data_IF_031313945326
#
_entry.id   IF_031313945326
#
_cell.length_a   1.000
_cell.length_b   1.000
_cell.length_c   1.000
_cell.angle_alpha   90.00
_cell.angle_beta   90.00
_cell.angle_gamma   90.00
#
_symmetry.space_group_name_H-M   'P 1'
#
loop_
_entity.id
_entity.type
_entity.pdbx_description
1 polymer ?
#
# COMPACT_ATOMS: atom_id res chain seq x y z
N UNK A 1 -17.26 -90.73 -11.02
CA UNK A 1 -18.34 -89.54 -10.00
C UNK A 1 -17.23 -87.82 -10.16
N UNK A 2 -18.05 -87.25 -10.50
CA UNK A 2 -17.36 -85.51 -10.95
C UNK A 2 -16.97 -84.78 -9.95
N UNK A 3 -15.64 -84.07 -9.76
CA UNK A 3 -15.17 -83.28 -9.04
C UNK A 3 -14.63 -81.75 -9.48
N UNK A 4 -15.72 -81.29 -10.21
CA UNK A 4 -15.64 -79.10 -10.41
C UNK A 4 -14.28 -78.43 -10.01
N UNK A 5 -14.31 -78.20 -10.84
CA UNK A 5 -13.42 -76.85 -11.21
C UNK A 5 -13.94 -75.42 -10.09
N UNK A 6 -12.82 -75.23 -9.37
CA UNK A 6 -13.06 -73.47 -9.26
C UNK A 6 -11.92 -73.11 -9.15
N UNK A 7 -12.67 -71.91 -9.76
CA UNK A 7 -11.74 -71.10 -10.57
C UNK A 7 -11.17 -69.70 -9.02
N UNK A 8 -9.38 -69.66 -8.83
CA UNK A 8 -9.23 -68.80 -8.12
C UNK A 8 -9.33 -67.43 -8.89
N UNK A 9 -10.07 -66.34 -8.22
CA UNK A 9 -9.79 -64.70 -8.76
C UNK A 9 -9.05 -64.62 -7.79
N UNK A 10 -7.78 -63.50 -8.42
CA UNK A 10 -6.94 -62.98 -7.62
C UNK A 10 -7.19 -61.42 -7.86
N UNK A 11 -7.76 -60.99 -6.79
CA UNK A 11 -7.97 -59.40 -6.22
C UNK A 11 -7.06 -58.40 -5.67
N UNK A 12 -6.71 -57.55 -7.04
CA UNK A 12 -5.37 -56.67 -6.87
C UNK A 12 -6.40 -55.80 -6.00
N UNK A 13 -5.88 -55.09 -5.32
CA UNK A 13 -6.24 -53.95 -4.35
C UNK A 13 -5.69 -52.78 -4.63
N UNK A 14 -6.25 -52.25 -5.65
CA UNK A 14 -5.96 -50.89 -5.52
C UNK A 14 -5.78 -49.76 -4.80
N UNK A 15 -4.76 -49.18 -3.65
CA UNK A 15 -5.05 -48.10 -2.95
C UNK A 15 -5.21 -46.56 -3.68
N UNK A 16 -5.87 -46.02 -3.29
CA UNK A 16 -6.46 -44.71 -3.80
C UNK A 16 -5.75 -43.87 -3.00
N UNK A 17 -4.09 -43.18 -3.34
CA UNK A 17 -3.84 -42.19 -2.25
C UNK A 17 -4.81 -41.37 -2.93
N UNK A 18 -5.18 -40.62 -1.21
CA UNK A 18 -5.67 -39.20 -1.54
C UNK A 18 -4.50 -37.96 -1.18
N UNK A 19 -4.55 -37.45 -1.98
CA UNK A 19 -3.75 -36.46 -2.36
C UNK A 19 -4.06 -35.18 -1.80
N UNK A 20 -3.81 -34.74 -0.25
CA UNK A 20 -4.75 -33.50 0.03
C UNK A 20 -3.68 -31.94 -1.03
N UNK A 21 -4.13 -31.66 -1.42
CA UNK A 21 -3.40 -30.65 -2.35
C UNK A 21 -4.40 -29.09 -1.49
N UNK A 22 -3.66 -28.67 -0.87
CA UNK A 22 -3.89 -27.04 -0.82
C UNK A 22 -4.73 -26.35 -1.17
N UNK A 23 -6.25 -25.99 -1.08
CA UNK A 23 -6.39 -24.79 -1.94
C UNK A 23 -6.59 -23.53 -1.34
N UNK A 24 -5.40 -23.32 -2.65
CA UNK A 24 -5.09 -21.70 -2.88
C UNK A 24 -6.51 -21.26 -3.20
N UNK A 25 -7.30 -20.26 -1.90
CA UNK A 25 -8.26 -19.59 -2.11
C UNK A 25 -7.81 -18.28 -3.24
N UNK A 26 -7.66 -18.16 -4.31
CA UNK A 26 -7.55 -16.74 -4.93
C UNK A 26 -9.12 -16.19 -4.47
N UNK A 27 -8.87 -14.89 -3.39
CA UNK A 27 -9.99 -13.83 -3.34
C UNK A 27 -9.86 -12.99 -4.25
N UNK A 28 -11.29 -13.45 -5.50
CA UNK A 28 -11.55 -12.37 -6.14
C UNK A 28 -11.83 -11.62 -5.60
N UNK A 29 -11.40 -10.12 -6.05
CA UNK A 29 -11.86 -8.54 -5.66
C UNK A 29 -13.28 -8.40 -5.81
N UNK A 30 -14.06 -7.92 -4.76
CA UNK A 30 -15.24 -7.88 -4.56
C UNK A 30 -15.53 -6.99 -5.62
N UNK A 31 -17.12 -7.12 -6.22
CA UNK A 31 -17.70 -6.12 -7.62
C UNK A 31 -18.03 -4.39 -6.90
N UNK A 32 -17.92 -3.57 -7.36
CA UNK A 32 -18.78 -1.98 -7.01
C UNK A 32 -17.83 -1.45 -5.91
N UNK A 33 -17.74 -0.21 -5.96
CA UNK A 33 -18.20 1.28 -7.12
C UNK A 33 -16.83 1.29 -7.74
N UNK A 34 -17.01 1.02 -9.00
CA UNK A 34 -15.72 1.56 -9.89
C UNK A 34 -16.00 2.92 -11.21
N UNK A 35 -16.28 4.00 -10.58
CA UNK A 35 -15.74 4.84 -11.57
C UNK A 35 -13.73 4.74 -11.19
N UNK A 36 -13.16 4.18 -12.69
CA UNK A 36 -11.86 3.79 -12.51
C UNK A 36 -11.70 4.90 -12.66
N UNK A 37 -10.91 5.42 -11.92
CA UNK A 37 -9.83 6.75 -12.05
C UNK A 37 -9.18 6.69 -13.22
N UNK A 38 -8.94 7.47 -13.90
CA UNK A 38 -7.99 7.87 -15.19
C UNK A 38 -6.51 7.55 -14.35
N UNK A 39 -5.75 7.09 -14.91
CA UNK A 39 -4.15 6.95 -14.13
C UNK A 39 -3.53 8.26 -14.53
N UNK A 40 -2.17 8.64 -13.44
CA UNK A 40 -1.73 9.71 -13.76
C UNK A 40 -1.37 10.15 -15.21
N UNK A 41 -0.72 8.73 -15.48
CA UNK A 41 0.20 8.82 -17.21
C UNK A 41 -0.25 7.38 -17.02
N UNK A 42 -0.24 7.13 -18.71
CA UNK A 42 -0.06 5.86 -19.53
C UNK A 42 1.28 4.83 -18.13
N UNK A 43 0.64 3.28 -18.45
CA UNK A 43 1.90 2.28 -17.87
C UNK A 43 2.99 2.48 -18.56
N UNK A 44 3.95 1.88 -17.62
CA UNK A 44 5.27 2.02 -18.05
C UNK A 44 5.68 0.70 -19.19
N UNK A 45 6.31 1.06 -20.56
CA UNK A 45 5.75 0.05 -21.66
C UNK A 45 7.02 -1.24 -21.13
N UNK A 46 6.67 -2.64 -21.81
CA UNK A 46 7.43 -3.51 -21.24
C UNK A 46 8.59 -3.32 -21.04
N UNK A 47 9.22 -3.74 -20.15
CA UNK A 47 10.57 -3.82 -20.26
C UNK A 47 11.33 -2.68 -19.52
N UNK A 48 9.94 -1.45 -19.43
CA UNK A 48 10.69 -0.05 -18.93
C UNK A 48 10.68 -0.37 -17.09
N UNK A 49 11.71 -0.02 -16.70
CA UNK A 49 11.47 -0.49 -14.95
C UNK A 49 11.20 1.07 -14.40
N UNK A 50 11.26 2.30 -15.06
CA UNK A 50 10.67 3.57 -14.80
C UNK A 50 11.34 4.48 -15.48
N UNK A 51 10.13 5.51 -15.97
CA UNK A 51 10.52 6.99 -16.67
C UNK A 51 10.90 8.44 -15.08
N UNK A 52 11.72 9.14 -16.20
CA UNK A 52 11.72 10.46 -15.31
C UNK A 52 11.05 11.19 -16.33
N UNK A 53 10.08 11.94 -15.36
CA UNK A 53 9.59 13.19 -15.39
C UNK A 53 9.99 14.59 -14.92
N UNK A 54 9.77 15.69 -15.80
CA UNK A 54 10.01 16.84 -15.61
C UNK A 54 8.68 17.37 -14.22
N UNK A 55 9.21 18.05 -13.41
CA UNK A 55 8.01 18.59 -12.53
C UNK A 55 6.79 19.18 -13.29
N UNK A 56 7.41 20.15 -13.82
CA UNK A 56 6.13 20.78 -15.10
C UNK A 56 5.25 19.57 -15.74
N UNK A 57 5.75 18.34 -16.14
CA UNK A 57 5.04 17.35 -17.06
C UNK A 57 4.33 16.96 -16.20
N UNK A 58 4.70 16.24 -15.28
CA UNK A 58 3.98 15.78 -13.67
C UNK A 58 2.54 16.25 -13.24
N UNK A 59 3.32 17.85 -12.95
CA UNK A 59 1.94 18.46 -13.08
C UNK A 59 0.74 18.80 -13.89
N UNK A 60 1.57 18.87 -15.13
CA UNK A 60 0.18 18.63 -16.43
C UNK A 60 -0.68 17.65 -16.39
N UNK A 61 0.11 15.93 -16.25
CA UNK A 61 -0.42 14.64 -16.43
C UNK A 61 -1.44 14.86 -15.45
N UNK A 62 -1.23 15.36 -13.82
CA UNK A 62 -1.86 15.10 -12.49
C UNK A 62 -2.98 16.30 -12.81
N UNK A 63 -3.17 17.54 -13.23
CA UNK A 63 -4.30 18.37 -13.21
C UNK A 63 -5.16 17.83 -14.78
N UNK A 64 -4.63 17.04 -15.71
CA UNK A 64 -5.91 16.15 -16.46
C UNK A 64 -6.07 15.32 -15.66
N UNK A 65 -5.98 14.53 -14.60
CA UNK A 65 -6.58 13.57 -14.39
C UNK A 65 -7.81 14.10 -13.28
N UNK A 66 -7.23 15.02 -12.46
CA UNK A 66 -8.00 15.63 -11.40
C UNK A 66 -8.78 16.67 -11.87
N UNK A 67 -8.89 17.07 -13.17
CA UNK A 67 -9.87 17.83 -13.88
C UNK A 67 -9.75 19.23 -13.38
N UNK A 68 -8.59 19.66 -12.70
CA UNK A 68 -8.15 21.04 -12.25
C UNK A 68 -6.88 21.52 -12.30
N UNK A 69 -6.78 22.76 -11.92
CA UNK A 69 -5.13 23.18 -11.80
C UNK A 69 -4.64 23.06 -10.29
N UNK A 70 -3.43 22.47 -10.03
CA UNK A 70 -3.12 22.53 -9.09
C UNK A 70 -2.61 23.78 -8.60
N UNK A 71 -3.07 23.83 -6.83
CA UNK A 71 -2.96 25.29 -6.58
C UNK A 71 -1.68 25.48 -6.27
N UNK A 72 -1.44 26.73 -5.90
CA UNK A 72 0.03 27.29 -5.63
C UNK A 72 0.90 26.76 -4.14
N UNK A 73 -0.13 26.20 -3.11
CA UNK A 73 0.11 25.34 -1.98
C UNK A 73 0.28 24.02 -2.44
N UNK A 74 -0.61 23.29 -3.47
CA UNK A 74 -0.26 22.07 -4.12
C UNK A 74 1.03 21.91 -4.62
N UNK A 75 1.25 22.79 -5.15
CA UNK A 75 2.75 22.91 -5.93
C UNK A 75 4.36 23.46 -4.97
N UNK A 76 3.92 24.19 -4.04
CA UNK A 76 4.44 24.60 -2.51
C UNK A 76 4.86 22.91 -1.97
N UNK A 77 3.97 22.59 -2.05
CA UNK A 77 3.58 20.83 -1.31
C UNK A 77 4.86 19.71 -2.18
N UNK A 78 4.36 19.64 -3.04
CA UNK A 78 4.88 18.62 -4.29
C UNK A 78 6.28 19.24 -4.51
N UNK A 79 6.58 20.40 -4.32
CA UNK A 79 8.43 21.06 -4.22
C UNK A 79 8.85 20.24 -3.25
N UNK A 80 8.49 19.53 -2.35
CA UNK A 80 9.32 18.63 -1.22
C UNK A 80 9.69 17.39 -1.71
N UNK A 81 9.56 17.35 -2.84
CA UNK A 81 10.57 15.75 -3.65
C UNK A 81 9.11 14.74 -2.75
N UNK A 82 9.80 13.23 -3.07
CA UNK A 82 8.98 12.60 -2.65
C UNK A 82 7.78 11.96 -1.90
N UNK A 83 7.75 13.28 -0.48
CA UNK A 83 6.70 12.80 0.26
C UNK A 83 5.76 13.96 -0.24
N UNK A 84 5.57 15.23 -1.28
CA UNK A 84 5.32 15.98 -1.50
C UNK A 84 4.33 15.42 -2.68
N UNK A 85 4.99 14.49 -3.64
CA UNK A 85 4.06 13.75 -4.55
C UNK A 85 3.22 12.55 -3.85
N UNK A 86 3.12 12.34 -2.72
CA UNK A 86 2.35 11.58 -2.00
C UNK A 86 1.21 12.40 -0.94
N UNK A 87 1.56 13.94 -0.78
CA UNK A 87 0.94 14.67 0.05
C UNK A 87 -0.12 15.18 -0.98
N UNK A 88 -0.05 15.58 -1.99
CA UNK A 88 -0.54 16.23 -3.33
C UNK A 88 -1.53 15.12 -3.77
N UNK A 89 -1.26 14.11 -3.60
CA UNK A 89 -2.17 12.54 -4.07
C UNK A 89 -3.43 12.32 -2.85
N UNK A 90 -3.22 12.53 -1.78
CA UNK A 90 -3.66 12.19 -0.83
C UNK A 90 -5.03 13.78 -1.08
N UNK A 91 -5.18 14.63 -1.76
CA UNK A 91 -6.01 15.74 -1.63
C UNK A 91 -6.29 16.16 -0.45
N UNK A 92 -5.56 16.24 0.69
CA UNK A 92 -5.77 16.00 2.07
C UNK A 92 -5.11 17.45 2.56
N UNK A 93 -5.99 18.70 3.03
CA UNK A 93 -5.38 19.92 3.62
C UNK A 93 -5.05 19.76 5.06
N UNK A 94 -5.52 18.51 5.14
CA UNK A 94 -4.88 18.36 6.76
C UNK A 94 -3.92 17.37 7.10
N UNK A 95 -3.60 17.24 5.76
CA UNK A 95 -2.23 16.58 5.78
C UNK A 95 -0.79 17.35 5.58
N UNK A 96 -0.18 17.48 6.67
CA UNK A 96 1.37 18.03 6.18
C UNK A 96 2.28 16.56 5.73
N UNK A 97 2.17 15.55 6.21
CA UNK A 97 2.92 14.69 6.37
C UNK A 97 2.11 13.17 5.77
N UNK A 98 2.16 12.08 5.32
CA UNK A 98 1.59 10.53 5.05
C UNK A 98 1.58 10.27 6.40
N UNK A 99 -0.11 10.06 6.63
CA UNK A 99 -0.41 9.29 7.83
C UNK A 99 0.26 7.68 7.97
N UNK A 100 1.21 7.52 8.65
CA UNK A 100 1.58 6.01 9.34
C UNK A 100 0.59 4.86 9.84
N UNK A 101 -0.37 6.05 10.65
CA UNK A 101 -0.50 4.25 11.66
C UNK A 101 -1.41 3.14 11.01
N UNK A 102 -1.20 3.09 9.36
CA UNK A 102 -1.84 1.90 8.96
C UNK A 102 -0.50 1.25 8.30
N UNK A 103 0.47 1.09 8.34
CA UNK A 103 1.33 0.59 7.68
C UNK A 103 1.96 -0.71 8.47
N UNK A 104 2.19 -1.69 6.50
CA UNK A 104 1.92 -3.29 7.01
C UNK A 104 3.22 -3.12 6.48
N UNK A 105 4.04 -4.46 6.80
CA UNK A 105 5.75 -4.97 6.45
C UNK A 105 5.19 -5.32 4.44
N UNK A 106 4.48 -5.62 3.87
CA UNK A 106 4.21 -6.48 2.14
C UNK A 106 2.46 -5.62 2.30
N UNK A 107 3.41 -5.40 0.73
CA UNK A 107 1.94 -4.99 -0.34
C UNK A 107 0.82 -5.51 -0.49
N UNK A 108 1.18 -6.83 -0.32
CA UNK A 108 -0.76 -7.39 -0.32
C UNK A 108 -1.49 -7.38 1.12
N UNK A 109 -1.05 -7.10 2.30
CA UNK A 109 -1.51 -6.69 3.53
C UNK A 109 -1.96 -5.48 3.40
N UNK A 110 -1.47 -4.43 3.07
CA UNK A 110 -1.85 -2.98 2.57
C UNK A 110 -3.10 -2.80 1.78
N UNK A 111 -3.01 -4.07 0.61
CA UNK A 111 -3.88 -3.61 -0.51
C UNK A 111 -5.46 -4.60 0.00
N UNK A 112 -4.90 -5.84 0.91
CA UNK A 112 -5.93 -5.88 2.02
C UNK A 112 -6.52 -5.32 2.76
N UNK A 113 -6.26 -4.60 3.52
CA UNK A 113 -6.46 -3.69 4.19
C UNK A 113 -7.26 -2.52 3.69
N UNK A 114 -6.61 -2.35 2.76
CA UNK A 114 -7.42 -0.61 2.01
C UNK A 114 -8.83 -1.67 1.13
N UNK A 115 -8.46 -2.87 0.66
CA UNK A 115 -9.91 -3.32 0.38
C UNK A 115 -10.94 -3.23 1.76
N UNK A 116 -10.24 -3.83 2.50
CA UNK A 116 -11.57 -3.96 4.02
C UNK A 116 -12.11 -2.75 3.93
N UNK A 117 -11.15 -1.30 4.23
CA UNK A 117 -11.96 -0.33 4.32
C UNK A 117 -13.04 0.86 3.54
N UNK A 118 -12.28 0.36 1.66
CA UNK A 118 -13.23 0.80 0.65
C UNK A 118 -14.62 -0.03 0.68
N UNK A 119 -14.31 -1.45 1.20
CA UNK A 119 -15.77 -2.17 1.28
C UNK A 119 -16.94 -1.55 2.69
N UNK A 120 -16.30 -1.01 3.50
CA UNK A 120 -16.69 -0.36 4.87
C UNK A 120 -17.45 0.93 4.60
N UNK A 121 -16.55 1.88 3.87
CA UNK A 121 -16.50 3.12 3.38
C UNK A 121 -17.87 2.83 1.88
N UNK A 122 -18.04 2.26 1.45
CA UNK A 122 -19.70 1.85 0.27
C UNK A 122 -20.85 1.90 1.16
N UNK A 123 -20.71 1.65 2.05
CA UNK A 123 -22.30 2.04 2.80
C UNK A 123 -22.36 4.02 3.32
N UNK A 124 -21.26 4.19 3.52
CA UNK A 124 -21.63 5.66 3.09
C UNK A 124 -21.75 5.98 5.07
N UNK A 125 -20.97 5.19 5.80
CA UNK A 125 -21.21 5.47 7.52
C UNK A 125 -20.74 6.78 7.86
N UNK A 126 -21.90 7.10 8.80
CA UNK A 126 -21.47 8.15 9.59
C UNK A 126 -20.12 7.46 10.59
N UNK A 127 -19.24 8.85 11.44
CA UNK A 127 -18.04 8.72 12.11
C UNK A 127 -18.68 6.73 13.03
N UNK A 128 -19.74 7.34 13.79
CA UNK A 128 -20.40 6.30 14.85
C UNK A 128 -20.27 4.71 14.19
N UNK A 129 -21.04 4.71 13.04
CA UNK A 129 -21.15 3.65 12.07
C UNK A 129 -19.77 3.30 11.41
N UNK A 130 -19.32 3.46 11.17
CA UNK A 130 -17.72 3.32 10.84
C UNK A 130 -16.51 2.82 12.25
N UNK A 131 -16.63 3.47 13.50
CA UNK A 131 -16.41 2.76 14.29
C UNK A 131 -17.12 1.63 14.80
N UNK A 132 -18.29 1.33 14.52
CA UNK A 132 -18.96 0.29 14.80
C UNK A 132 -18.63 -1.10 13.47
N UNK A 133 -18.54 -0.91 12.52
CA UNK A 133 -18.40 -1.94 11.74
C UNK A 133 -16.85 -2.19 11.40
N UNK A 134 -15.60 -1.50 11.75
CA UNK A 134 -14.51 -1.63 12.31
C UNK A 134 -14.03 -2.60 12.79
N UNK A 135 -15.37 -2.43 13.86
CA UNK A 135 -15.15 -3.82 15.40
C UNK A 135 -15.07 -4.69 14.81
N UNK A 136 -16.55 -4.88 14.10
CA UNK A 136 -17.29 -5.99 13.33
C UNK A 136 -16.25 -6.62 12.56
N UNK A 137 -15.24 -5.49 11.64
CA UNK A 137 -14.68 -6.43 10.18
C UNK A 137 -13.89 -7.20 10.67
N UNK A 138 -13.87 -9.00 10.02
CA UNK A 138 -12.93 -9.61 10.57
C UNK A 138 -11.07 -9.41 10.20
N UNK A 139 -10.94 -8.56 9.36
CA UNK A 139 -9.88 -7.93 9.07
C UNK A 139 -9.61 -6.41 9.83
N UNK A 140 -10.44 -5.53 9.98
CA UNK A 140 -9.66 -4.01 10.58
C UNK A 140 -9.83 -4.18 12.00
N UNK A 141 -10.88 -5.53 13.24
CA UNK A 141 -10.79 -5.30 14.30
C UNK A 141 -9.72 -5.37 14.65
N UNK A 142 -9.05 -6.38 14.07
CA UNK A 142 -7.68 -6.66 14.53
C UNK A 142 -6.06 -5.43 14.57
N UNK A 143 -6.68 -4.84 13.51
CA UNK A 143 -5.37 -3.74 13.73
C UNK A 143 -5.54 -2.29 14.81
N UNK A 144 -4.46 -1.88 14.68
CA UNK A 144 -4.53 -0.38 15.30
C UNK A 144 -4.65 0.95 14.72
N UNK A 145 -4.94 1.94 15.09
CA UNK A 145 -5.55 3.25 14.53
C UNK A 145 -6.26 3.17 13.23
N UNK A 146 -7.16 2.36 13.11
CA UNK A 146 -7.92 1.99 12.13
C UNK A 146 -9.04 3.69 12.30
N UNK A 147 -9.65 3.63 13.27
CA UNK A 147 -10.76 4.15 13.75
C UNK A 147 -9.96 6.11 14.16
N UNK A 148 -8.87 6.21 14.59
CA UNK A 148 -7.96 7.40 14.42
C UNK A 148 -7.75 7.84 12.92
N UNK A 149 -7.54 7.05 11.84
CA UNK A 149 -7.53 7.34 10.81
C UNK A 149 -8.40 8.06 10.01
N UNK A 150 -9.85 7.65 9.90
CA UNK A 150 -11.01 8.18 9.45
C UNK A 150 -11.11 9.96 9.58
N UNK A 151 -10.93 10.83 8.38
CA UNK A 151 -11.47 11.71 8.61
C UNK A 151 -12.32 12.11 8.42
N UNK A 152 -12.97 12.01 9.77
CA UNK A 152 -14.88 12.21 10.43
C UNK A 152 -15.40 13.52 9.60
N UNK A 153 -14.34 14.36 8.96
CA UNK A 153 -15.02 15.91 8.55
C UNK A 153 -14.84 15.95 7.03
N UNK A 154 -14.89 15.05 6.30
CA UNK A 154 -14.79 14.81 4.66
C UNK A 154 -16.05 13.57 4.82
N UNK A 155 -17.30 13.68 3.81
CA UNK A 155 -18.17 12.78 3.88
C UNK A 155 -18.05 11.81 2.79
N UNK A 156 -18.19 10.42 3.46
CA UNK A 156 -18.06 9.40 3.29
C UNK A 156 -17.65 9.13 1.52
N UNK A 157 -18.55 9.53 0.96
CA UNK A 157 -18.72 9.78 -0.59
C UNK A 157 -17.47 10.46 -1.07
N UNK A 158 -16.94 11.20 -0.26
CA UNK A 158 -15.77 11.62 -0.86
C UNK A 158 -14.52 10.97 -0.78
N UNK A 159 -14.69 9.56 -0.28
CA UNK A 159 -13.16 9.49 0.26
C UNK A 159 -12.89 7.86 -0.16
N UNK A 160 -11.55 7.56 -0.59
CA UNK A 160 -11.17 6.14 -0.97
C UNK A 160 -9.97 6.25 -0.02
N UNK A 161 -10.03 4.55 0.05
CA UNK A 161 -8.53 4.09 0.93
C UNK A 161 -7.68 4.30 -0.19
N UNK A 162 -6.56 4.53 -0.08
CA UNK A 162 -5.13 4.38 -1.16
C UNK A 162 -3.74 3.92 -0.53
N UNK A 163 -2.90 3.37 -1.51
CA UNK A 163 -1.15 2.78 -0.74
C UNK A 163 -0.81 3.97 -1.02
N UNK A 164 0.19 4.13 -0.30
CA UNK A 164 1.40 4.49 -0.92
C UNK A 164 2.92 3.66 0.21
N UNK A 165 4.21 3.88 -0.17
CA UNK A 165 4.91 3.16 0.25
C UNK A 165 5.95 3.96 0.78
N UNK A 166 6.45 3.60 1.65
CA UNK A 166 7.64 4.58 2.60
C UNK A 166 9.11 4.07 3.09
N UNK A 167 10.05 3.91 2.24
CA UNK A 167 11.28 3.70 2.70
C UNK A 167 11.84 4.22 3.58
N UNK A 168 12.70 3.99 4.39
CA UNK A 168 13.82 4.40 5.61
C UNK A 168 14.75 3.61 6.30
N UNK A 169 15.53 4.48 7.21
CA UNK A 169 16.40 4.12 7.86
C UNK A 169 15.28 3.51 9.51
N UNK A 170 16.12 2.31 9.98
CA UNK A 170 15.40 1.46 10.86
C UNK A 170 15.82 2.43 12.41
N UNK A 171 17.28 2.65 12.50
CA UNK A 171 17.69 3.39 14.03
C UNK A 171 17.85 5.02 14.13
N UNK A 172 16.09 4.49 14.41
CA UNK A 172 15.64 6.66 14.46
C UNK A 172 16.02 7.36 15.65
N UNK A 173 16.81 6.37 16.79
CA UNK A 173 17.24 6.68 17.74
C UNK A 173 18.50 6.53 17.90
N UNK A 174 19.60 7.39 18.16
CA UNK A 174 21.56 7.34 18.05
C UNK A 174 21.55 6.51 19.43
N UNK A 175 20.92 6.33 20.24
CA UNK A 175 21.02 5.67 21.29
C UNK A 175 20.94 4.24 21.10
N UNK A 176 20.18 3.61 20.25
CA UNK A 176 19.94 2.53 20.09
C UNK A 176 21.26 1.24 19.43
N UNK A 177 20.85 0.06 19.91
CA UNK A 177 21.63 -0.92 19.31
C UNK A 177 21.23 -0.99 17.85
N UNK A 178 21.83 -2.15 17.12
CA UNK A 178 20.96 -2.39 15.84
C UNK A 178 19.76 -3.07 15.80
N UNK A 179 19.89 -4.20 16.85
CA UNK A 179 18.96 -5.28 17.75
C UNK A 179 17.65 -4.52 17.80
N UNK A 180 17.84 -3.13 18.60
CA UNK A 180 16.75 -2.48 19.20
C UNK A 180 16.02 -2.02 17.64
N UNK A 181 16.49 -1.34 16.49
CA UNK A 181 16.78 -0.95 15.92
C UNK A 181 15.76 -1.75 14.97
N UNK A 182 16.54 -3.01 14.95
CA UNK A 182 15.29 -3.67 13.58
C UNK A 182 13.73 -4.33 14.93
N UNK A 183 14.08 -4.84 15.97
CA UNK A 183 12.73 -4.55 17.00
C UNK A 183 11.85 -3.49 16.84
N UNK A 184 12.17 -2.56 16.76
CA UNK A 184 11.67 -1.29 17.11
C UNK A 184 10.40 -1.04 15.78
N UNK A 185 10.79 -1.41 14.48
CA UNK A 185 9.66 -1.44 13.36
C UNK A 185 9.89 -3.00 12.52
N UNK A 186 9.53 -3.97 13.75
CA UNK A 186 8.87 -5.62 13.37
C UNK A 186 7.44 -5.19 13.28
N UNK A 187 7.12 -6.13 12.07
CA UNK A 187 5.56 -6.49 11.95
C UNK A 187 4.93 -6.86 13.03
N UNK A 188 3.64 -6.78 14.08
CA UNK A 188 3.37 -7.96 14.61
C UNK A 188 3.01 -8.82 13.33
N UNK A 189 3.32 -10.49 13.57
CA UNK A 189 3.13 -11.34 13.25
C UNK A 189 1.63 -11.92 12.89
N UNK A 190 0.36 -11.72 13.34
CA UNK A 190 -1.00 -11.87 12.83
C UNK A 190 -1.57 -10.80 12.09
N UNK A 191 -0.88 -10.21 12.04
CA UNK A 191 -1.89 -8.40 11.07
C UNK A 191 -0.86 -8.28 9.75
N UNK A 192 0.60 -8.02 10.62
CA UNK A 192 1.56 -7.79 9.02
C UNK A 192 1.69 -6.31 9.67
N UNK A 193 1.07 -5.37 10.88
CA UNK A 193 0.79 -4.17 11.22
C UNK A 193 2.22 -3.52 11.09
N UNK A 194 3.28 -2.73 11.17
CA UNK A 194 4.31 -2.30 11.27
C UNK A 194 3.82 -0.88 12.59
N UNK A 195 4.85 -0.61 13.73
CA UNK A 195 4.95 -0.04 14.38
C UNK A 195 5.45 1.35 14.01
N UNK A 196 4.78 2.11 13.55
CA UNK A 196 5.53 3.87 13.03
C UNK A 196 5.26 4.78 14.33
N UNK A 197 4.93 4.59 15.32
CA UNK A 197 4.87 5.65 16.61
C UNK A 197 6.30 5.78 16.91
N UNK A 198 7.36 5.06 16.40
CA UNK A 198 8.71 5.61 16.77
C UNK A 198 9.52 5.89 15.81
N UNK A 199 9.09 6.56 14.51
CA UNK A 199 9.50 7.10 13.48
C UNK A 199 10.18 8.48 13.54
N UNK A 200 10.94 9.27 13.42
CA UNK A 200 11.59 10.47 13.76
C UNK A 200 11.92 11.15 12.28
N UNK A 201 12.04 11.01 11.02
CA UNK A 201 12.59 11.08 9.77
C UNK A 201 13.99 11.28 10.17
N UNK A 202 14.44 10.38 10.92
CA UNK A 202 16.06 10.43 11.11
C UNK A 202 16.29 9.56 10.15
N UNK A 203 17.75 10.55 9.08
CA UNK A 203 18.47 9.79 7.36
C UNK A 203 19.44 8.96 8.43
N UNK A 204 19.95 7.70 8.06
CA UNK A 204 20.94 7.29 8.01
C UNK A 204 22.16 8.21 7.81
N UNK A 205 23.38 8.29 8.54
CA UNK A 205 24.31 8.87 8.28
C UNK A 205 24.92 9.42 7.10
N UNK A 206 24.46 10.30 6.52
CA UNK A 206 25.64 10.61 4.90
C UNK A 206 24.44 10.20 4.08
N UNK A 207 22.72 9.96 4.22
CA UNK A 207 22.44 9.94 3.18
C UNK A 207 20.70 10.42 3.55
N UNK A 208 20.01 10.18 2.69
CA UNK A 208 18.37 10.85 2.79
C UNK A 208 17.73 9.86 3.54
N UNK A 209 17.12 10.50 3.96
CA UNK A 209 16.13 10.01 5.31
C UNK A 209 14.90 9.16 5.17
N UNK A 210 14.31 9.52 3.87
CA UNK A 210 13.38 8.64 3.41
C UNK A 210 12.90 8.44 1.72
N UNK A 211 12.33 7.81 1.59
CA UNK A 211 11.91 7.71 -0.21
C UNK A 211 10.11 7.30 0.00
N UNK A 212 9.28 8.10 -0.63
CA UNK A 212 7.62 7.54 -0.61
C UNK A 212 7.44 7.56 -1.74
N UNK A 213 6.88 6.75 -1.88
CA UNK A 213 6.33 5.91 -3.58
C UNK A 213 4.62 5.96 -3.30
N UNK A 214 3.98 6.89 -4.52
CA UNK A 214 2.18 7.10 -4.00
C UNK A 214 2.13 5.43 -5.28
N UNK A 215 0.92 4.80 -4.87
CA UNK A 215 0.83 3.83 -5.50
C UNK A 215 -0.09 4.02 -6.56
N UNK A 216 -0.29 4.17 -7.77
CA UNK A 216 -1.15 4.26 -9.21
C UNK A 216 -1.77 2.89 -8.92
N UNK A 217 -2.98 3.10 -8.85
CA UNK A 217 -3.80 1.88 -9.07
C UNK A 217 -4.03 1.39 -10.39
N UNK A 218 -4.52 2.16 -11.20
CA UNK A 218 -4.87 1.90 -12.34
C UNK A 218 -4.19 1.10 -13.65
N UNK A 219 -2.29 1.70 -12.98
CA UNK A 219 -1.92 1.30 -14.10
C UNK A 219 -0.36 0.60 -13.12
N UNK A 220 -0.58 0.01 -11.97
CA UNK A 220 0.22 -0.72 -10.95
C UNK A 220 1.45 0.07 -10.72
N UNK A 221 1.61 1.41 -10.98
CA UNK A 221 3.34 2.51 -11.11
C UNK A 221 3.36 2.90 -9.15
N UNK A 222 4.12 3.53 -9.15
CA UNK A 222 4.73 4.16 -8.14
C UNK A 222 5.74 5.19 -7.99
N UNK A 223 4.88 6.36 -8.17
CA UNK A 223 5.10 7.54 -7.98
C UNK A 223 6.13 7.97 -7.11
N UNK A 224 7.19 8.51 -7.33
CA UNK A 224 8.27 9.11 -6.29
C UNK A 224 9.14 9.99 -6.72
N UNK A 225 9.98 10.87 -6.11
CA UNK A 225 10.92 11.68 -6.90
C UNK A 225 12.65 11.64 -6.05
N UNK A 226 13.22 12.46 -6.93
CA UNK A 226 14.82 12.11 -6.22
C UNK A 226 14.90 13.08 -5.11
N UNK A 227 14.91 14.20 -4.90
CA UNK A 227 14.65 15.06 -3.81
C UNK A 227 13.62 16.71 -3.81
N UNK A 228 14.00 17.31 -2.59
CA UNK A 228 13.14 18.58 -3.25
C UNK A 228 13.47 19.36 -3.61
N UNK A 229 12.77 20.43 -4.58
CA UNK A 229 13.41 21.71 -5.42
C UNK A 229 14.46 22.58 -4.48
N UNK A 230 15.67 22.96 -5.50
CA UNK A 230 15.64 23.22 -6.91
C UNK A 230 15.81 21.89 -7.43
N UNK A 231 15.77 21.02 -8.81
CA UNK A 231 16.15 19.97 -9.55
C UNK A 231 15.58 18.81 -8.98
N UNK A 232 14.40 18.55 -8.76
CA UNK A 232 13.64 17.81 -8.52
C UNK A 232 13.21 17.17 -9.84
N UNK A 233 13.18 15.52 -9.72
CA UNK A 233 12.59 15.10 -11.08
C UNK A 233 11.62 13.41 -10.19
N UNK A 234 10.54 13.85 -10.90
CA UNK A 234 9.22 12.50 -10.66
C UNK A 234 9.78 11.49 -11.22
N UNK A 235 8.87 10.35 -10.47
CA UNK A 235 9.76 8.88 -11.43
C UNK A 235 8.56 8.04 -11.48
N UNK A 236 8.27 7.85 -12.05
CA UNK A 236 6.81 6.58 -12.43
C UNK A 236 7.48 5.13 -12.72
N UNK A 237 7.72 4.61 -11.39
CA UNK A 237 8.27 3.39 -11.26
C UNK A 237 7.55 2.12 -11.24
N UNK A 238 8.18 0.61 -11.71
CA UNK A 238 7.82 -0.44 -11.52
C UNK A 238 8.08 -0.67 -9.75
N UNK A 239 7.02 -1.21 -9.39
CA UNK A 239 7.33 -1.86 -7.72
C UNK A 239 8.54 -2.42 -7.70
N UNK A 240 9.25 -3.40 -8.43
CA UNK A 240 10.53 -3.76 -8.32
C UNK A 240 11.49 -2.82 -8.39
N UNK A 241 11.66 -1.60 -9.31
CA UNK A 241 12.57 -0.40 -9.41
C UNK A 241 12.43 0.15 -8.04
N UNK A 242 11.53 0.38 -7.78
CA UNK A 242 11.09 1.32 -6.33
C UNK A 242 11.71 0.60 -5.32
N UNK A 243 11.10 -0.76 -4.89
CA UNK A 243 11.79 -1.58 -3.72
C UNK A 243 13.26 -2.33 -4.12
N UNK A 244 13.97 -1.61 -4.67
CA UNK A 244 15.17 -1.89 -5.31
C UNK A 244 16.30 -1.59 -3.96
N UNK A 245 17.33 -2.55 -3.26
CA UNK A 245 18.08 -2.19 -2.67
C UNK A 245 19.21 -1.01 -2.59
N UNK A 246 18.74 -0.14 -1.58
CA UNK A 246 19.55 0.97 -1.43
C UNK A 246 20.31 1.27 -0.45
N UNK A 247 21.69 1.60 -0.23
CA UNK A 247 22.13 2.06 1.20
C UNK A 247 21.70 3.07 2.51
N UNK A 248 20.64 3.86 1.78
CA UNK A 248 19.96 4.66 2.92
C UNK A 248 18.95 4.11 3.39
N UNK A 249 18.12 3.04 3.11
CA UNK A 249 16.88 2.47 3.57
C UNK A 249 17.18 1.44 4.04
N UNK A 250 16.78 0.45 5.21
CA UNK A 250 16.99 -0.88 5.78
C UNK A 250 15.61 -1.19 5.81
N UNK A 251 14.66 -0.28 6.04
CA UNK A 251 12.91 -0.76 5.84
C UNK A 251 12.21 -0.26 4.95
N UNK A 252 11.50 -1.17 4.28
CA UNK A 252 10.02 -0.61 4.04
C UNK A 252 8.70 -1.21 3.96
N UNK A 253 8.08 0.05 4.33
CA UNK A 253 6.50 -0.27 4.65
C UNK A 253 5.27 0.02 3.66
N UNK A 254 3.90 -0.22 3.66
CA UNK A 254 3.05 -0.03 2.56
C UNK A 254 1.99 0.43 3.55
N UNK A 255 1.73 1.70 3.06
CA UNK A 255 0.64 2.55 4.22
C UNK A 255 -0.70 2.58 3.73
N UNK A 256 -1.51 2.23 4.23
CA UNK A 256 -3.01 2.93 3.80
C UNK A 256 -3.42 3.74 4.52
N UNK A 257 -3.61 4.78 3.59
CA UNK A 257 -4.69 6.70 3.76
C UNK A 257 -5.96 6.60 3.47
N UNK A 258 -7.09 7.34 3.98
CA UNK A 258 -7.72 7.74 3.46
C UNK A 258 -7.35 9.18 2.17
N UNK A 259 -7.69 8.99 1.04
CA UNK A 259 -7.84 10.37 0.08
C UNK A 259 -8.78 10.13 -0.26
N UNK A 260 -8.87 11.68 -0.67
CA UNK A 260 -10.46 12.38 -1.70
C UNK A 260 -10.02 12.01 -2.91
N UNK A 261 -11.48 11.35 -3.37
CA UNK A 261 -11.44 10.45 -4.43
C UNK A 261 -11.67 12.08 -5.71
N UNK A 262 -10.27 12.07 -7.12
CA UNK A 262 -10.45 13.07 -7.70
C UNK A 262 -11.72 13.40 -8.36
#
# INVERSE_FOLDING_TARGET
MPKWFARVLVAVVLGLGVSTAPMTHALAAPPGVTTAAKPIAPALPPGVSHLEWEVADYVAAWERQHGRAMTDEERATLARGCIGVTVVNLERDDVVNPPLGLSFDTFARARAAQAALNEVLASRPTPREYAALVRRHPLLSGLRDVVAAYPSWIDPAELTASVFSKRFWRKQDPSWTDEEAAAAFRSDPGTGQVDMSKYRYVARPGYVNFDYGWYDEDNGNWWHANHAEPGMVVYQSTKRFYSRPLLDFDAQVYSVAFARVP
#
